data_IF_434009671294
#
_entry.id   IF_434009671294
#
_cell.length_a   1.000
_cell.length_b   1.000
_cell.length_c   1.000
_cell.angle_alpha   90.00
_cell.angle_beta   90.00
_cell.angle_gamma   90.00
#
_symmetry.space_group_name_H-M   'P 1'
#
loop_
_entity.id
_entity.type
_entity.pdbx_description
1 polymer ?
#
# COMPACT_ATOMS: atom_id res chain seq x y z
N UNK A 1 10.49 4.44 -18.17
CA UNK A 1 9.07 3.69 -18.49
C UNK A 1 8.66 3.67 -17.10
N UNK A 2 7.20 3.90 -16.89
CA UNK A 2 7.07 3.41 -15.72
C UNK A 2 5.47 2.45 -15.97
N UNK A 3 5.82 1.26 -15.52
CA UNK A 3 4.77 -0.16 -16.05
C UNK A 3 3.53 0.45 -14.58
N UNK A 4 2.03 0.35 -15.28
CA UNK A 4 1.27 0.02 -14.52
C UNK A 4 1.20 -0.37 -13.25
N UNK A 5 1.94 -1.97 -13.27
CA UNK A 5 2.27 -2.31 -11.96
C UNK A 5 2.93 -1.40 -11.18
N UNK A 6 3.96 -0.92 -11.67
CA UNK A 6 5.29 -0.15 -11.01
C UNK A 6 4.38 1.28 -10.56
N UNK A 7 3.22 1.85 -11.05
CA UNK A 7 2.80 3.07 -10.58
C UNK A 7 2.02 3.03 -9.26
N UNK A 8 1.23 1.06 -9.19
CA UNK A 8 0.36 1.02 -8.37
C UNK A 8 1.48 0.45 -6.82
N UNK A 9 2.78 0.09 -7.20
CA UNK A 9 3.39 -0.04 -6.27
C UNK A 9 3.71 1.17 -5.64
N UNK A 10 4.76 1.95 -6.19
CA UNK A 10 4.64 2.94 -6.08
C UNK A 10 3.55 3.99 -4.93
N UNK A 11 2.82 3.56 -5.62
CA UNK A 11 1.41 4.81 -5.37
C UNK A 11 1.19 4.06 -3.32
N UNK A 12 0.95 2.95 -3.50
CA UNK A 12 0.71 1.90 -2.30
C UNK A 12 1.77 1.90 -1.34
N UNK A 13 3.60 2.07 -1.70
CA UNK A 13 4.35 2.94 -0.94
C UNK A 13 4.86 3.50 -0.32
N UNK A 14 4.17 5.32 -1.40
CA UNK A 14 3.98 6.24 -0.73
C UNK A 14 2.49 6.25 0.78
N UNK A 15 1.90 5.81 -0.10
CA UNK A 15 0.59 5.67 0.41
C UNK A 15 0.57 5.29 2.36
N UNK A 16 1.32 3.91 2.20
CA UNK A 16 2.27 3.39 3.82
C UNK A 16 2.60 3.72 4.36
N UNK A 17 3.88 4.92 3.22
CA UNK A 17 4.73 5.43 4.16
C UNK A 17 4.27 6.75 4.94
N UNK A 18 2.97 7.80 4.47
CA UNK A 18 2.03 8.75 5.03
C UNK A 18 1.33 8.15 5.78
N UNK A 19 0.84 7.12 5.78
CA UNK A 19 -0.13 6.42 6.80
C UNK A 19 0.62 6.41 8.06
N UNK A 20 2.12 5.69 7.82
CA UNK A 20 2.77 5.40 9.44
C UNK A 20 3.18 6.70 9.89
N UNK A 21 3.65 7.59 9.13
CA UNK A 21 4.64 8.66 9.72
C UNK A 21 3.10 9.51 9.86
N UNK A 22 2.47 10.04 9.59
CA UNK A 22 1.38 10.74 9.57
C UNK A 22 0.36 10.20 10.78
N UNK A 23 0.01 8.73 11.01
CA UNK A 23 -0.78 8.20 11.89
C UNK A 23 0.41 8.13 12.96
N UNK A 24 1.55 7.86 13.06
CA UNK A 24 2.67 7.83 14.71
C UNK A 24 1.81 9.60 15.08
N UNK A 25 2.14 10.42 14.12
CA UNK A 25 2.12 12.11 14.50
C UNK A 25 0.69 12.31 14.97
N UNK A 26 -0.11 11.95 14.40
CA UNK A 26 -1.14 12.49 14.69
C UNK A 26 -2.18 11.37 15.70
N UNK A 27 -2.19 10.12 15.84
CA UNK A 27 -2.63 9.64 16.94
C UNK A 27 -2.27 8.94 18.16
N UNK A 28 -0.85 9.08 18.19
CA UNK A 28 -0.10 8.48 18.92
C UNK A 28 -0.38 6.47 19.05
N UNK A 29 -0.33 6.18 18.04
CA UNK A 29 -0.59 4.69 17.85
C UNK A 29 0.59 3.79 18.25
N UNK A 30 0.31 2.64 18.42
CA UNK A 30 1.44 2.19 19.44
C UNK A 30 2.36 1.69 17.47
N UNK A 31 3.63 1.21 17.87
CA UNK A 31 4.35 0.80 16.68
C UNK A 31 4.17 -0.33 15.88
N UNK A 32 3.46 -1.42 16.98
CA UNK A 32 3.00 -2.60 16.50
C UNK A 32 1.58 -2.72 15.45
N UNK A 33 0.42 -1.60 15.73
CA UNK A 33 -0.47 -1.47 14.81
C UNK A 33 -0.26 -0.77 13.91
N UNK A 34 0.51 0.46 13.77
CA UNK A 34 1.62 0.88 12.54
C UNK A 34 1.93 -0.14 11.86
N UNK A 35 2.81 -0.82 11.85
CA UNK A 35 3.53 -2.24 11.41
C UNK A 35 2.55 -2.49 10.74
N UNK A 36 1.22 -3.08 11.38
CA UNK A 36 0.14 -4.29 10.81
C UNK A 36 -0.42 -3.02 9.84
N UNK A 37 -0.55 -2.39 9.77
CA UNK A 37 -1.22 -0.96 8.83
C UNK A 37 -0.04 -0.71 7.89
N UNK A 38 1.03 -0.59 7.95
CA UNK A 38 2.25 -0.95 6.71
C UNK A 38 2.33 -1.95 5.99
N UNK A 39 1.80 -3.37 6.60
CA UNK A 39 2.23 -4.40 5.77
C UNK A 39 0.43 -4.70 4.88
N UNK A 40 -0.34 -4.11 5.55
CA UNK A 40 -1.44 -4.42 4.35
C UNK A 40 -1.26 -3.33 3.49
N UNK A 41 -1.22 -2.02 3.32
CA UNK A 41 -1.59 -1.18 2.72
C UNK A 41 -0.07 -1.57 2.01
N UNK A 42 0.89 -1.57 2.33
CA UNK A 42 2.22 -1.70 1.62
C UNK A 42 2.59 -2.87 0.82
N UNK A 43 2.30 -4.14 1.29
CA UNK A 43 2.01 -5.18 0.87
C UNK A 43 0.98 -6.14 0.12
N UNK A 44 -0.19 -5.94 1.27
CA UNK A 44 -1.32 -7.04 0.87
C UNK A 44 -2.04 -6.32 -0.20
N UNK A 45 -2.55 -4.88 -0.03
CA UNK A 45 -3.01 -4.30 -1.14
C UNK A 45 -2.78 -3.77 -2.39
N UNK A 46 -1.24 -3.59 -3.08
CA UNK A 46 -1.01 -3.84 -4.22
C UNK A 46 -0.75 -4.82 -4.80
N UNK A 47 -0.97 -6.25 -3.98
CA UNK A 47 -0.83 -7.32 -4.75
C UNK A 47 -2.46 -7.92 -5.09
N UNK A 48 -3.26 -7.29 -3.80
CA UNK A 48 -5.09 -7.26 -4.27
C UNK A 48 -5.19 -6.80 -5.70
N UNK A 49 -4.73 -5.67 -5.59
CA UNK A 49 -5.19 -4.56 -6.68
C UNK A 49 -4.40 -4.97 -8.20
N UNK A 50 -3.19 -5.46 -8.16
CA UNK A 50 -2.35 -5.88 -9.10
C UNK A 50 -3.18 -7.23 -9.84
N UNK A 51 -3.30 -8.24 -8.91
CA UNK A 51 -4.69 -9.18 -8.98
C UNK A 51 -5.30 -9.17 -9.88
N UNK A 52 -6.56 -8.10 -9.12
CA UNK A 52 -7.81 -7.44 -9.38
C UNK A 52 -7.70 -7.08 -11.40
N UNK A 53 -6.29 -5.90 -11.37
CA UNK A 53 -6.55 -5.62 -12.85
C UNK A 53 -5.51 -6.41 -13.72
N UNK A 54 -4.73 -7.43 -13.54
CA UNK A 54 -4.72 -8.41 -14.28
C UNK A 54 -5.80 -9.13 -15.00
N UNK A 55 -6.51 -9.77 -13.58
CA UNK A 55 -7.79 -10.68 -13.81
C UNK A 55 -8.75 -9.86 -15.38
N UNK A 56 -8.61 -8.55 -15.05
CA UNK A 56 -10.11 -7.74 -15.70
C UNK A 56 -8.99 -7.86 -17.23
N UNK A 57 -7.86 -7.60 -17.06
CA UNK A 57 -7.50 -7.46 -18.55
C UNK A 57 -6.93 -8.63 -19.46
N UNK A 58 -7.68 -10.11 -18.88
CA UNK A 58 -7.65 -11.49 -19.66
C UNK A 58 -8.68 -11.71 -20.27
N UNK A 59 -9.62 -11.05 -19.79
CA UNK A 59 -11.41 -11.41 -19.90
C UNK A 59 -11.80 -11.05 -21.28
#
# INVERSE_FOLDING_TARGET
>A
MVSRENAVILLFMAAGLALAYGGRVATGLSDTVLIGVLILVGVVAPQAVIGYLDAENSG
#
